data_IF_079936351847
#
_entry.id   IF_079936351847
#
_cell.length_a   1.000
_cell.length_b   1.000
_cell.length_c   1.000
_cell.angle_alpha   90.00
_cell.angle_beta   90.00
_cell.angle_gamma   90.00
#
_symmetry.space_group_name_H-M   'P 1'
#
loop_
_entity.id
_entity.type
_entity.pdbx_description
1 polymer ?
#
# COMPACT_ATOMS: atom_id res chain seq x y z
N UNK A 1 -6.40 -28.52 4.98
CA UNK A 1 -6.74 -26.48 4.17
C UNK A 1 -6.28 -26.63 3.00
N UNK A 2 -7.21 -25.74 2.44
CA UNK A 2 -6.60 -25.24 1.19
C UNK A 2 -6.09 -23.65 1.15
N UNK A 3 -4.91 -23.22 0.20
CA UNK A 3 -4.56 -22.34 0.38
C UNK A 3 -3.90 -21.72 -0.89
N UNK A 4 -4.29 -20.35 -1.13
CA UNK A 4 -4.02 -19.73 -2.66
C UNK A 4 -3.49 -18.59 -2.40
N UNK A 5 -2.68 -18.65 -3.26
CA UNK A 5 -1.86 -16.88 -3.36
C UNK A 5 -1.70 -16.36 -4.42
N UNK A 6 -1.76 -14.98 -4.85
CA UNK A 6 -1.84 -14.40 -5.96
C UNK A 6 -1.02 -13.05 -5.36
N UNK A 7 0.17 -12.66 -6.45
CA UNK A 7 0.62 -11.37 -6.17
C UNK A 7 -0.01 -10.55 -7.77
N UNK A 8 0.11 -9.11 -6.85
CA UNK A 8 -0.57 -8.30 -8.24
C UNK A 8 0.48 -6.40 -7.73
N UNK A 9 0.91 -6.54 -9.14
CA UNK A 9 2.09 -5.69 -9.46
C UNK A 9 1.22 -4.08 -9.68
N UNK A 10 1.37 -3.18 -9.08
CA UNK A 10 0.85 -2.06 -9.32
C UNK A 10 2.34 -0.81 -9.57
N UNK A 11 2.39 -0.38 -10.90
CA UNK A 11 2.97 1.30 -11.38
C UNK A 11 2.12 2.54 -10.47
N UNK A 12 2.04 3.31 -9.58
CA UNK A 12 2.07 4.55 -9.45
C UNK A 12 1.96 5.66 -9.93
N UNK A 13 1.33 6.25 -9.87
CA UNK A 13 1.41 8.01 -10.50
C UNK A 13 1.89 8.78 -10.01
N UNK A 14 2.79 8.75 -8.69
CA UNK A 14 3.35 9.53 -7.36
C UNK A 14 3.11 9.31 -6.18
N UNK A 15 3.45 9.99 -5.17
CA UNK A 15 2.97 9.87 -4.14
C UNK A 15 1.16 10.05 -3.84
N UNK A 16 0.44 9.64 -2.43
CA UNK A 16 -0.63 9.31 -2.55
C UNK A 16 -1.33 9.23 -3.67
N UNK A 17 -1.34 7.85 -4.34
CA UNK A 17 -1.85 7.13 -5.62
C UNK A 17 -3.10 6.51 -5.09
N UNK A 18 -4.05 6.37 -5.07
CA UNK A 18 -5.29 5.31 -4.21
C UNK A 18 -5.15 4.33 -5.88
N UNK A 19 -5.51 3.04 -5.81
CA UNK A 19 -5.59 2.35 -6.80
C UNK A 19 -6.47 1.27 -6.00
N UNK A 20 -7.57 1.38 -6.67
CA UNK A 20 -8.93 0.46 -6.59
C UNK A 20 -8.77 -0.45 -6.91
N UNK A 21 -8.44 -1.69 -6.07
CA UNK A 21 -7.87 -3.62 -6.09
C UNK A 21 -9.34 -4.35 -5.92
N UNK A 22 -10.37 -3.65 -5.78
CA UNK A 22 -11.21 -4.64 -5.49
C UNK A 22 -11.98 -5.67 -6.43
N UNK A 23 -12.10 -5.18 -7.38
CA UNK A 23 -12.53 -5.97 -8.47
C UNK A 23 -11.52 -7.23 -9.03
N UNK A 24 -10.08 -6.97 -8.47
CA UNK A 24 -9.09 -8.15 -8.73
C UNK A 24 -8.76 -8.91 -7.54
N UNK A 25 -9.42 -8.67 -6.87
CA UNK A 25 -9.70 -9.43 -5.06
C UNK A 25 -10.28 -10.71 -5.70
N UNK A 26 -11.98 -9.92 -6.00
CA UNK A 26 -13.39 -10.51 -6.27
C UNK A 26 -12.79 -11.69 -7.28
N UNK A 27 -11.77 -10.92 -8.42
CA UNK A 27 -12.05 -12.60 -9.64
C UNK A 27 -10.65 -13.44 -9.08
N UNK A 28 -9.67 -13.12 -7.72
CA UNK A 28 -8.85 -14.55 -7.22
C UNK A 28 -9.85 -15.09 -6.42
N UNK A 29 -10.42 -14.28 -5.16
CA UNK A 29 -11.39 -15.26 -4.53
C UNK A 29 -12.19 -16.26 -5.47
N UNK A 30 -13.29 -15.12 -5.99
CA UNK A 30 -14.36 -16.32 -6.71
C UNK A 30 -13.94 -17.53 -8.30
N UNK A 31 -12.38 -17.04 -8.74
CA UNK A 31 -12.10 -17.81 -9.94
C UNK A 31 -10.81 -18.72 -9.52
N UNK A 32 -9.77 -18.31 -8.74
CA UNK A 32 -8.65 -18.93 -9.00
C UNK A 32 -8.57 -19.50 -7.70
N UNK A 33 -8.98 -19.29 -6.71
CA UNK A 33 -8.96 -19.76 -5.04
C UNK A 33 -9.93 -20.91 -4.63
N UNK A 34 -11.04 -20.94 -5.47
CA UNK A 34 -11.82 -22.27 -5.47
C UNK A 34 -12.41 -22.23 -3.69
N UNK A 35 -12.28 -21.13 -3.04
CA UNK A 35 -12.13 -20.89 -1.59
C UNK A 35 -13.94 -20.77 -1.31
N UNK A 36 -14.61 -21.81 -1.09
CA UNK A 36 -16.08 -20.97 -0.52
C UNK A 36 -16.54 -20.17 0.73
N UNK A 37 -15.75 -20.64 1.43
CA UNK A 37 -15.81 -20.20 3.18
C UNK A 37 -14.27 -20.30 3.64
N UNK A 38 -13.87 -18.94 4.24
CA UNK A 38 -12.50 -18.82 4.41
C UNK A 38 -12.10 -17.54 5.02
N UNK A 39 -10.52 -16.96 4.87
CA UNK A 39 -10.36 -15.71 4.98
C UNK A 39 -9.45 -15.31 4.01
N UNK A 40 -9.40 -14.29 3.63
CA UNK A 40 -9.01 -13.16 2.49
C UNK A 40 -7.58 -12.43 3.23
N UNK A 41 -6.38 -13.28 3.07
CA UNK A 41 -5.28 -12.03 3.54
C UNK A 41 -4.85 -11.13 2.54
N UNK A 42 -4.94 -9.76 2.45
CA UNK A 42 -4.50 -8.42 1.34
C UNK A 42 -3.31 -8.05 2.29
N UNK A 43 -2.35 -7.71 1.79
CA UNK A 43 -1.08 -7.23 2.74
C UNK A 43 0.10 -6.07 1.55
N UNK A 44 0.49 -5.35 1.86
CA UNK A 44 1.50 -4.76 0.86
C UNK A 44 3.27 -5.84 0.85
N UNK A 45 3.87 -5.87 0.31
CA UNK A 45 5.65 -6.23 0.50
C UNK A 45 6.14 -5.24 0.42
N UNK A 46 5.68 -3.57 0.50
CA UNK A 46 6.57 -2.79 0.70
C UNK A 46 6.18 -1.70 2.17
N UNK A 47 7.25 -1.15 2.06
CA UNK A 47 6.90 -0.05 3.84
C UNK A 47 6.56 1.18 4.07
N UNK A 48 6.37 1.16 2.42
CA UNK A 48 6.38 3.13 2.28
C UNK A 48 4.50 2.60 1.29
N UNK A 49 4.08 1.81 1.66
CA UNK A 49 2.68 1.80 0.54
C UNK A 49 1.68 0.93 1.92
N UNK A 50 0.66 1.37 2.15
CA UNK A 50 -0.75 0.99 2.56
C UNK A 50 -1.76 0.19 2.12
N UNK A 51 -2.68 -0.77 2.89
CA UNK A 51 -3.81 -1.79 2.17
C UNK A 51 -4.71 -0.74 3.00
N UNK A 52 -5.77 -0.08 2.38
CA UNK A 52 -6.81 0.42 3.20
C UNK A 52 -8.41 0.40 2.40
N UNK A 53 -9.22 -0.06 3.50
CA UNK A 53 -10.73 -0.57 2.99
C UNK A 53 -11.37 0.95 3.48
N UNK A 54 -12.07 1.47 2.62
CA UNK A 54 -12.70 2.39 2.59
C UNK A 54 -13.92 3.09 1.41
N UNK A 55 -14.71 3.82 1.33
CA UNK A 55 -15.15 4.17 0.31
C UNK A 55 -14.49 4.86 -0.91
N UNK A 56 -14.75 4.41 -1.61
CA UNK A 56 -14.10 4.95 -3.15
C UNK A 56 -15.03 5.80 -3.44
N UNK A 57 -14.82 7.13 -2.93
CA UNK A 57 -15.42 8.57 -3.48
C UNK A 57 -14.41 9.69 -3.69
N UNK A 58 -14.30 10.14 -4.71
CA UNK A 58 -13.20 11.27 -4.96
C UNK A 58 -12.78 12.05 -4.19
N UNK A 59 -13.83 12.88 -3.41
CA UNK A 59 -13.56 13.90 -2.64
C UNK A 59 -13.05 13.49 -0.92
N UNK A 60 -13.87 12.08 -0.69
CA UNK A 60 -12.71 10.93 0.65
C UNK A 60 -11.48 10.81 0.31
N UNK A 61 -11.12 10.38 -1.06
CA UNK A 61 -9.43 9.93 -0.88
C UNK A 61 -9.07 11.61 -1.28
N UNK A 62 -9.49 12.70 -1.92
CA UNK A 62 -8.23 14.22 -1.81
C UNK A 62 -8.32 14.49 0.16
N UNK A 63 -9.38 14.07 0.90
CA UNK A 63 -9.25 14.75 2.41
C UNK A 63 -8.32 13.55 3.10
N UNK A 64 -8.68 12.43 2.45
CA UNK A 64 -7.45 11.52 3.12
C UNK A 64 -5.94 11.95 2.60
N UNK A 65 -5.77 12.37 1.14
CA UNK A 65 -4.57 12.93 1.02
C UNK A 65 -4.09 14.03 2.09
N UNK A 66 -4.99 14.68 1.62
CA UNK A 66 -5.13 15.85 2.88
C UNK A 66 -4.45 15.72 4.30
N UNK A 67 -4.96 14.76 4.91
CA UNK A 67 -4.89 14.86 6.26
C UNK A 67 -3.38 13.92 6.58
N UNK A 68 -3.69 12.83 5.47
CA UNK A 68 -2.28 11.87 5.28
C UNK A 68 -0.58 12.82 5.18
N UNK A 69 -0.79 14.05 4.14
CA UNK A 69 0.24 15.06 4.38
C UNK A 69 0.17 16.09 5.74
N UNK A 70 -0.86 16.42 6.28
CA UNK A 70 -0.90 17.02 7.20
C UNK A 70 0.06 16.40 8.31
N UNK A 71 -0.28 14.93 9.10
CA UNK A 71 0.13 13.72 9.75
C UNK A 71 1.86 13.53 9.63
N UNK A 72 2.18 13.66 8.25
CA UNK A 72 3.54 13.31 7.38
C UNK A 72 3.85 14.08 6.35
N UNK A 73 4.10 15.33 6.76
CA UNK A 73 4.73 16.16 5.84
C UNK A 73 5.66 16.29 4.88
N UNK A 74 5.53 15.91 3.28
CA UNK A 74 6.63 15.38 2.60
C UNK A 74 7.93 16.38 2.70
N UNK A 75 7.88 17.73 3.05
CA UNK A 75 8.48 19.08 3.06
C UNK A 75 9.62 19.20 4.41
N UNK A 76 9.25 18.22 5.40
CA UNK A 76 10.20 18.58 6.65
C UNK A 76 11.38 17.13 6.80
N UNK A 77 12.22 17.70 7.21
CA UNK A 77 13.65 17.09 7.61
C UNK A 77 12.76 16.13 8.65
N UNK A 78 12.86 14.41 8.02
CA UNK A 78 12.89 13.08 8.98
C UNK A 78 14.87 12.70 9.08
N UNK A 79 14.61 12.50 10.29
CA UNK A 79 15.93 11.73 10.64
C UNK A 79 16.47 10.50 9.73
N UNK A 80 15.48 9.68 9.57
CA UNK A 80 15.30 8.57 9.00
C UNK A 80 16.42 9.22 7.16
N UNK A 81 16.31 10.04 6.40
CA UNK A 81 16.69 10.67 5.79
C UNK A 81 17.97 11.22 6.06
N UNK A 82 18.42 11.23 7.12
CA UNK A 82 19.43 11.47 7.77
C UNK A 82 20.89 10.49 7.53
N UNK A 83 21.57 10.13 6.39
CA UNK A 83 22.52 9.60 6.34
C UNK A 83 23.69 9.44 6.83
N UNK A 84 24.02 10.21 7.74
CA UNK A 84 25.20 10.76 8.39
C UNK A 84 25.16 10.06 9.81
N UNK A 85 23.69 9.88 10.20
CA UNK A 85 23.11 9.49 11.28
C UNK A 85 22.84 8.23 11.17
N UNK A 86 21.93 7.59 10.42
CA UNK A 86 21.36 6.30 9.77
C UNK A 86 21.74 5.37 9.72
N UNK A 87 21.88 4.54 10.54
CA UNK A 87 23.44 3.45 10.31
C UNK A 87 23.19 1.72 10.00
N UNK A 88 21.36 1.65 10.15
CA UNK A 88 20.76 0.31 9.67
C UNK A 88 20.41 0.30 8.76
N UNK A 89 19.81 -0.79 7.67
CA UNK A 89 19.16 -1.09 6.64
C UNK A 89 19.68 -0.16 5.43
N UNK A 90 21.02 0.28 5.43
CA UNK A 90 21.39 1.04 4.42
C UNK A 90 21.62 0.41 3.13
N UNK A 91 21.31 1.16 2.20
CA UNK A 91 21.55 0.07 0.80
C UNK A 91 22.71 1.38 -0.14
N UNK A 92 23.69 1.00 -0.76
CA UNK A 92 24.54 1.92 -1.53
C UNK A 92 23.13 2.53 -2.72
N UNK A 93 22.14 2.28 -2.88
CA UNK A 93 21.45 3.14 -3.76
C UNK A 93 19.92 3.78 -3.47
N UNK A 94 20.01 4.14 -2.00
CA UNK A 94 19.72 5.29 -1.23
C UNK A 94 20.16 6.35 -1.23
N UNK A 95 18.78 7.25 -1.95
CA UNK A 95 19.75 8.88 -1.83
C UNK A 95 19.18 9.89 -1.03
#
# INVERSE_FOLDING_TARGET
>A
MKTANKILEYQTKGEFDFIDITEEVKKFVRGESQIKNGFVNVQTLHTTAAIILNENEPLLLEDIKKNLEKLSPGNIKYNHDDFTARTINMHPDEC
#
